data_IF_247708775415
#
_entry.id   IF_247708775415
#
_cell.length_a   1.000
_cell.length_b   1.000
_cell.length_c   1.000
_cell.angle_alpha   90.00
_cell.angle_beta   90.00
_cell.angle_gamma   90.00
#
_symmetry.space_group_name_H-M   'P 1'
#
loop_
_entity.id
_entity.type
_entity.pdbx_description
1 polymer ?
#
# COMPACT_ATOMS: atom_id res chain seq x y z
N UNK A 1 -17.52 32.83 -72.45
CA UNK A 1 -16.13 32.21 -72.07
C UNK A 1 -16.84 30.90 -71.79
N UNK A 2 -16.97 30.13 -73.11
CA UNK A 2 -17.21 28.96 -73.32
C UNK A 2 -16.43 27.59 -72.33
N UNK A 3 -16.85 26.89 -72.03
CA UNK A 3 -16.56 25.29 -72.06
C UNK A 3 -17.20 24.21 -71.23
N UNK A 4 -18.10 23.72 -72.67
CA UNK A 4 -18.74 22.42 -72.45
C UNK A 4 -17.61 20.79 -72.09
N UNK A 5 -18.35 19.96 -71.24
CA UNK A 5 -18.01 18.57 -71.52
C UNK A 5 -18.65 17.79 -70.75
N UNK A 6 -19.98 17.38 -71.48
CA UNK A 6 -20.48 15.73 -71.37
C UNK A 6 -19.75 14.81 -70.75
N UNK A 7 -20.23 13.94 -69.98
CA UNK A 7 -21.07 12.68 -70.27
C UNK A 7 -21.32 12.02 -69.30
N UNK A 8 -22.60 11.12 -68.75
CA UNK A 8 -23.00 10.21 -67.85
C UNK A 8 -22.14 8.89 -68.49
N UNK A 9 -22.63 7.35 -68.03
CA UNK A 9 -23.80 6.72 -67.30
C UNK A 9 -23.58 5.77 -66.08
N UNK A 10 -25.14 5.74 -65.82
CA UNK A 10 -25.78 4.42 -64.91
C UNK A 10 -24.88 3.92 -63.56
N UNK A 11 -25.99 3.33 -62.28
CA UNK A 11 -26.23 2.28 -62.39
C UNK A 11 -27.47 2.31 -60.99
N UNK A 12 -28.08 1.71 -61.17
CA UNK A 12 -29.17 1.11 -60.06
C UNK A 12 -28.17 0.18 -58.99
N UNK A 13 -28.95 0.45 -58.09
CA UNK A 13 -29.35 -0.87 -56.80
C UNK A 13 -29.91 -1.02 -55.58
N UNK A 14 -31.06 -1.42 -55.72
CA UNK A 14 -32.16 -2.00 -54.40
C UNK A 14 -31.83 -1.15 -52.63
N UNK A 15 -32.76 -1.05 -52.32
CA UNK A 15 -33.72 -1.79 -51.60
C UNK A 15 -33.04 -2.19 -49.70
N UNK A 16 -33.79 -2.03 -48.97
CA UNK A 16 -34.69 -1.75 -48.24
C UNK A 16 -34.90 -1.79 -46.88
N UNK A 17 -35.31 -0.38 -46.73
CA UNK A 17 -35.86 0.24 -45.42
C UNK A 17 -36.51 -0.61 -44.46
N UNK A 18 -36.06 -1.67 -43.62
CA UNK A 18 -37.19 -2.35 -42.22
C UNK A 18 -37.99 -0.97 -41.53
N UNK A 19 -38.68 -1.59 -41.99
CA UNK A 19 -39.73 -0.64 -41.23
C UNK A 19 -39.69 -0.69 -39.76
N UNK A 20 -39.97 0.43 -39.14
CA UNK A 20 -40.42 0.59 -37.73
C UNK A 20 -41.77 0.29 -37.08
N UNK A 21 -41.50 -0.81 -36.51
CA UNK A 21 -42.80 -0.79 -35.28
C UNK A 21 -42.57 -0.55 -34.15
N UNK A 22 -42.94 0.24 -33.31
CA UNK A 22 -43.36 0.51 -32.18
C UNK A 22 -44.67 0.32 -31.82
N UNK A 23 -44.42 -0.15 -30.09
CA UNK A 23 -45.48 -0.31 -29.78
C UNK A 23 -45.43 -1.89 -28.72
N UNK A 24 -45.72 -2.31 -27.64
CA UNK A 24 -46.60 -1.78 -26.76
C UNK A 24 -46.26 -2.30 -25.04
N UNK A 25 -45.78 -1.76 -24.14
CA UNK A 25 -46.59 -2.57 -22.48
C UNK A 25 -46.22 -3.84 -21.76
N UNK A 26 -44.95 -3.78 -21.15
CA UNK A 26 -45.05 -4.51 -20.20
C UNK A 26 -46.60 -5.72 -19.19
N UNK A 27 -46.27 -6.51 -18.39
CA UNK A 27 -45.32 -6.54 -17.33
C UNK A 27 -44.14 -7.79 -16.75
N UNK A 28 -44.04 -7.94 -15.25
CA UNK A 28 -42.61 -8.28 -15.25
C UNK A 28 -42.92 -9.88 -15.13
N UNK A 29 -41.85 -11.00 -14.98
CA UNK A 29 -41.56 -12.27 -14.16
C UNK A 29 -40.49 -12.11 -13.62
N UNK A 30 -40.70 -11.91 -12.32
CA UNK A 30 -39.69 -12.49 -11.62
C UNK A 30 -38.75 -13.03 -11.18
N UNK A 31 -37.38 -12.83 -11.72
CA UNK A 31 -36.25 -14.12 -11.26
C UNK A 31 -35.39 -13.59 -10.90
N UNK A 32 -35.79 -13.48 -9.25
CA UNK A 32 -34.33 -13.15 -8.35
C UNK A 32 -34.09 -14.04 -8.24
N UNK A 33 -32.82 -14.43 -8.53
CA UNK A 33 -31.84 -15.36 -8.49
C UNK A 33 -31.03 -14.69 -7.45
N UNK A 34 -31.11 -15.42 -6.45
CA UNK A 34 -30.08 -14.51 -5.01
C UNK A 34 -29.02 -15.62 -4.98
N UNK A 35 -28.44 -15.42 -6.00
CA UNK A 35 -26.80 -16.17 -5.81
C UNK A 35 -26.10 -16.46 -4.25
N UNK A 36 -26.48 -17.54 -3.62
CA UNK A 36 -25.79 -17.55 -2.44
C UNK A 36 -24.48 -18.06 -2.68
N UNK A 37 -23.60 -16.81 -3.09
CA UNK A 37 -22.08 -16.96 -2.95
C UNK A 37 -21.59 -16.92 -1.45
N UNK A 38 -20.83 -18.45 -0.83
CA UNK A 38 -20.62 -18.29 -0.20
C UNK A 38 -19.53 -16.86 0.17
N UNK A 39 -19.87 -16.34 1.21
CA UNK A 39 -18.99 -15.13 1.80
C UNK A 39 -17.67 -15.91 1.87
N UNK A 40 -16.73 -16.13 1.39
CA UNK A 40 -15.54 -16.42 1.98
C UNK A 40 -14.47 -15.20 2.28
N UNK A 41 -14.76 -15.03 3.16
CA UNK A 41 -14.40 -14.43 4.62
C UNK A 41 -12.93 -15.18 4.82
N UNK A 42 -11.32 -14.90 4.48
CA UNK A 42 -10.19 -15.51 5.01
C UNK A 42 -10.27 -14.98 6.24
N UNK A 43 -9.67 -16.19 7.27
CA UNK A 43 -9.46 -16.12 8.79
C UNK A 43 -8.70 -15.32 8.89
N UNK A 44 -9.25 -14.64 9.67
CA UNK A 44 -8.01 -13.05 10.27
C UNK A 44 -7.42 -13.80 11.09
N UNK A 45 -5.57 -13.60 10.46
CA UNK A 45 -5.02 -14.47 11.41
C UNK A 45 -4.39 -13.38 12.67
N UNK A 46 -5.07 -14.23 13.23
CA UNK A 46 -4.90 -13.45 15.03
C UNK A 46 -3.24 -13.31 15.50
N UNK A 47 -2.69 -14.27 14.73
CA UNK A 47 -1.21 -14.40 14.93
C UNK A 47 -0.25 -13.03 14.06
N UNK A 48 -0.98 -12.61 13.05
CA UNK A 48 -0.12 -11.09 12.45
C UNK A 48 -0.80 -10.03 13.39
N UNK A 49 -2.30 -10.15 14.13
CA UNK A 49 -2.80 -8.85 14.86
C UNK A 49 -1.89 -8.55 15.91
N UNK A 50 -1.08 -10.00 16.91
CA UNK A 50 -0.34 -10.09 17.86
C UNK A 50 0.35 -9.40 17.83
N UNK A 51 1.51 -9.58 17.05
CA UNK A 51 2.97 -8.75 16.23
C UNK A 51 2.70 -7.65 16.33
N UNK A 52 1.79 -7.11 15.60
CA UNK A 52 1.51 -5.65 14.86
C UNK A 52 1.24 -4.77 16.42
N UNK A 53 0.70 -5.46 17.16
CA UNK A 53 0.66 -4.93 18.69
C UNK A 53 1.43 -4.86 19.29
N UNK A 54 2.42 -5.73 19.32
CA UNK A 54 3.68 -5.83 19.55
C UNK A 54 4.82 -4.78 19.64
N UNK A 55 4.93 -5.23 17.68
CA UNK A 55 5.91 -4.10 17.10
C UNK A 55 4.88 -2.44 17.47
N UNK A 56 4.24 -2.23 17.62
CA UNK A 56 3.66 -0.92 17.94
C UNK A 56 3.94 -0.77 18.96
N UNK A 57 4.08 -1.15 20.12
CA UNK A 57 4.13 -0.78 21.29
C UNK A 57 5.64 -0.50 21.59
N UNK A 58 6.49 -1.51 21.04
CA UNK A 58 8.20 -1.40 21.06
C UNK A 58 9.01 -0.43 20.17
N UNK A 59 7.70 -0.20 19.26
CA UNK A 59 8.33 0.96 18.17
C UNK A 59 8.17 2.57 19.06
N UNK A 60 6.88 2.35 19.63
CA UNK A 60 6.77 3.62 20.98
C UNK A 60 7.33 3.99 21.61
N UNK A 61 8.36 2.69 22.15
CA UNK A 61 9.48 2.99 23.10
C UNK A 61 10.45 3.11 22.94
N UNK A 62 11.14 2.73 21.35
CA UNK A 62 12.35 2.57 21.54
C UNK A 62 12.69 4.05 20.02
N UNK A 63 11.62 3.75 19.31
CA UNK A 63 11.50 4.66 17.52
C UNK A 63 10.87 6.13 17.69
N UNK A 64 9.66 6.51 18.48
CA UNK A 64 8.81 7.73 18.43
C UNK A 64 9.79 8.75 18.72
N UNK A 65 10.16 8.69 19.85
CA UNK A 65 11.31 10.00 19.76
C UNK A 65 12.08 10.64 18.63
N UNK A 66 12.00 9.84 17.53
CA UNK A 66 12.35 10.45 16.44
C UNK A 66 11.64 10.10 14.82
N UNK A 67 11.21 9.09 15.52
CA UNK A 67 10.18 8.56 14.25
C UNK A 67 8.62 8.63 14.25
N UNK A 68 7.94 9.71 14.83
CA UNK A 68 6.84 9.78 15.63
C UNK A 68 5.92 10.03 14.12
N UNK A 69 4.44 8.71 13.76
CA UNK A 69 4.62 9.23 12.44
C UNK A 69 5.10 8.67 11.47
N UNK A 70 6.21 7.91 11.26
CA UNK A 70 6.62 7.42 10.07
C UNK A 70 7.64 8.84 9.79
N UNK A 71 7.91 9.54 10.42
CA UNK A 71 8.45 10.67 10.27
C UNK A 71 10.12 10.91 10.68
N UNK A 72 10.91 11.56 10.58
CA UNK A 72 12.18 12.00 11.14
C UNK A 72 12.37 13.08 11.18
N UNK A 73 12.38 13.86 12.79
CA UNK A 73 12.64 14.79 12.89
C UNK A 73 14.38 15.43 13.12
N UNK A 74 15.34 14.32 12.94
CA UNK A 74 16.71 14.50 12.48
C UNK A 74 17.07 15.14 11.53
N UNK A 75 16.88 14.26 9.78
CA UNK A 75 16.75 14.30 8.93
C UNK A 75 15.81 14.42 7.94
N UNK A 76 15.82 15.17 6.97
CA UNK A 76 14.67 15.48 6.37
C UNK A 76 15.19 14.71 5.07
N UNK A 77 13.79 13.84 4.59
CA UNK A 77 14.21 12.92 3.25
C UNK A 77 14.87 11.33 3.79
N UNK A 78 14.87 11.23 4.85
CA UNK A 78 15.19 9.71 5.60
C UNK A 78 14.13 9.42 6.75
N UNK A 79 12.69 9.78 6.07
CA UNK A 79 11.57 9.02 6.92
C UNK A 79 11.58 7.71 6.56
N UNK A 80 10.11 6.93 7.26
CA UNK A 80 10.01 6.10 7.47
C UNK A 80 8.74 5.40 6.31
N UNK A 81 8.57 6.68 5.61
CA UNK A 81 7.54 6.63 4.27
C UNK A 81 8.26 5.75 2.89
N UNK A 82 7.58 4.79 2.68
CA UNK A 82 8.08 3.96 1.72
C UNK A 82 8.59 4.84 0.71
N UNK A 83 7.99 5.59 0.04
CA UNK A 83 9.07 6.91 -1.04
C UNK A 83 10.13 7.22 -0.14
N UNK A 84 10.69 7.44 1.04
CA UNK A 84 11.93 8.04 1.22
C UNK A 84 12.58 6.43 1.70
N UNK A 85 12.33 5.35 1.90
CA UNK A 85 12.92 4.14 2.06
C UNK A 85 13.71 3.65 0.51
N UNK A 86 12.53 3.85 -0.73
CA UNK A 86 13.05 3.08 -1.57
C UNK A 86 14.14 4.12 -2.13
N UNK A 87 13.71 5.79 -2.16
CA UNK A 87 14.88 6.76 -1.98
C UNK A 87 16.41 6.11 -1.89
N UNK A 88 16.10 6.04 -0.69
CA UNK A 88 17.46 5.89 0.12
C UNK A 88 17.72 4.37 -0.26
N UNK A 89 16.97 2.98 -1.07
CA UNK A 89 17.39 2.13 -1.23
C UNK A 89 17.45 1.15 -0.06
N UNK A 90 16.53 1.64 1.19
CA UNK A 90 16.27 0.45 2.29
C UNK A 90 14.99 0.36 2.97
N UNK A 91 14.30 -0.25 1.59
CA UNK A 91 12.68 -0.65 1.77
C UNK A 91 12.45 -1.91 1.77
N UNK A 92 13.46 -2.92 2.03
CA UNK A 92 13.25 -3.92 2.06
C UNK A 92 13.41 -4.39 4.54
N UNK A 93 12.82 -5.40 4.47
CA UNK A 93 12.61 -5.62 5.61
C UNK A 93 14.53 -5.91 6.03
N UNK A 94 14.75 -6.77 5.40
CA UNK A 94 16.53 -7.11 6.13
C UNK A 94 17.13 -5.74 5.54
N UNK A 95 17.18 -4.40 5.22
CA UNK A 95 17.87 -3.14 4.76
C UNK A 95 17.02 -2.48 6.54
N UNK A 96 16.36 -2.20 7.08
CA UNK A 96 15.61 -1.62 7.97
C UNK A 96 16.41 -2.41 9.24
N UNK A 97 15.90 -3.70 9.47
CA UNK A 97 16.66 -4.67 10.56
C UNK A 97 18.30 -4.23 10.27
N UNK A 98 18.89 -4.57 9.40
CA UNK A 98 20.54 -4.25 9.52
C UNK A 98 20.34 -2.39 10.25
N UNK A 99 19.78 -1.35 9.31
CA UNK A 99 20.11 0.15 9.93
C UNK A 99 19.97 0.18 11.33
N UNK A 100 18.84 -0.60 12.04
CA UNK A 100 18.11 -0.65 13.24
C UNK A 100 18.91 -1.25 14.02
N UNK A 101 19.58 -2.56 13.66
CA UNK A 101 20.87 -3.51 14.37
C UNK A 101 22.03 -2.25 15.05
N UNK A 102 22.53 -1.93 13.49
CA UNK A 102 24.21 -1.32 13.30
C UNK A 102 23.73 0.32 13.56
N UNK A 103 22.87 0.92 13.06
CA UNK A 103 22.74 2.14 12.57
C UNK A 103 23.27 2.58 11.48
N UNK A 104 23.25 4.11 11.57
CA UNK A 104 23.33 4.89 10.27
C UNK A 104 23.18 6.46 10.15
N UNK A 105 24.66 6.51 10.34
CA UNK A 105 24.56 8.36 10.65
C UNK A 105 24.41 8.60 11.51
N UNK A 106 23.41 9.39 11.68
CA UNK A 106 22.70 10.06 13.11
C UNK A 106 22.07 8.56 13.64
N UNK A 107 21.52 7.99 13.17
CA UNK A 107 20.58 6.88 14.06
C UNK A 107 21.39 6.13 14.75
N UNK A 108 21.51 5.81 15.92
CA UNK A 108 22.13 5.01 17.16
C UNK A 108 21.83 3.45 16.53
N UNK A 109 22.37 2.46 16.77
CA UNK A 109 22.07 1.13 16.45
C UNK A 109 21.81 0.55 17.42
N UNK A 110 21.08 -0.30 17.62
CA UNK A 110 20.02 -0.99 18.90
C UNK A 110 20.49 -2.28 19.17
N UNK A 111 21.08 -3.14 18.36
CA UNK A 111 21.42 -4.54 18.14
C UNK A 111 22.66 -4.81 19.32
N UNK A 112 22.60 -6.06 20.35
CA UNK A 112 23.52 -6.29 21.71
C UNK A 112 24.75 -6.42 20.71
N UNK A 113 25.37 -6.22 19.35
CA UNK A 113 26.35 -6.67 19.30
C UNK A 113 27.03 -5.63 18.23
N UNK A 114 26.13 -4.35 18.25
CA UNK A 114 26.41 -3.25 17.58
C UNK A 114 27.80 -2.58 17.76
N UNK A 115 28.77 -1.91 17.58
CA UNK A 115 30.32 -1.83 17.52
C UNK A 115 30.22 -0.92 16.55
N UNK A 116 31.62 0.59 16.81
CA UNK A 116 31.98 1.21 18.26
C UNK A 116 30.96 1.30 19.43
N UNK A 117 30.87 1.69 20.26
CA UNK A 117 30.19 1.98 21.39
C UNK A 117 29.08 3.40 21.23
N UNK A 118 30.17 4.28 19.96
CA UNK A 118 29.67 5.50 20.07
C UNK A 118 28.83 5.75 18.91
N UNK A 119 28.48 4.67 17.93
CA UNK A 119 27.92 4.23 16.99
C UNK A 119 26.14 3.77 17.44
N UNK A 120 25.93 3.27 18.66
CA UNK A 120 24.85 2.46 19.45
C UNK A 120 24.12 3.33 20.60
N UNK A 121 23.17 2.83 20.50
CA UNK A 121 22.36 3.68 21.73
C UNK A 121 22.38 3.65 22.98
N UNK A 122 22.90 4.86 23.41
CA UNK A 122 23.10 4.59 25.03
C UNK A 122 22.45 3.66 25.82
N UNK A 123 21.33 3.52 25.81
CA UNK A 123 20.48 2.78 26.52
C UNK A 123 20.29 1.57 26.32
N UNK A 124 19.49 0.40 26.81
CA UNK A 124 19.22 -1.05 27.15
C UNK A 124 19.46 -1.05 25.39
N UNK A 125 20.52 -2.34 25.01
CA UNK A 125 20.18 -3.35 23.89
C UNK A 125 18.49 -4.01 23.31
N UNK A 126 18.41 -4.00 22.63
CA UNK A 126 17.08 -4.91 21.80
C UNK A 126 17.71 -6.15 21.18
N UNK A 127 17.11 -7.13 21.87
CA UNK A 127 17.29 -8.62 20.99
C UNK A 127 16.94 -8.62 19.94
N UNK A 128 17.45 -9.64 19.07
CA UNK A 128 17.58 -9.81 17.52
C UNK A 128 16.19 -10.12 16.69
N UNK A 129 14.98 -10.68 18.15
CA UNK A 129 13.70 -10.97 17.87
C UNK A 129 13.02 -10.19 18.14
N UNK A 130 13.06 -9.09 18.52
CA UNK A 130 12.51 -7.95 19.00
C UNK A 130 12.76 -6.43 17.36
N UNK A 131 14.13 -6.76 17.41
CA UNK A 131 14.47 -5.88 16.13
C UNK A 131 14.04 -6.47 14.77
N UNK A 132 14.00 -7.76 14.84
CA UNK A 132 13.24 -8.51 13.28
C UNK A 132 11.52 -8.08 13.44
N UNK A 133 10.93 -7.93 14.66
CA UNK A 133 9.66 -7.65 15.06
C UNK A 133 9.27 -6.12 14.73
N UNK A 134 10.29 -5.07 14.56
CA UNK A 134 10.54 -4.15 14.78
C UNK A 134 10.93 -3.57 12.98
N UNK A 135 11.54 -4.55 12.62
CA UNK A 135 11.61 -4.33 10.72
C UNK A 135 10.29 -4.61 10.05
N UNK A 136 9.82 -5.85 10.55
CA UNK A 136 8.71 -5.98 10.22
C UNK A 136 7.27 -5.33 9.90
N UNK A 137 6.93 -4.46 11.78
CA UNK A 137 6.33 -3.42 11.79
C UNK A 137 6.25 -2.14 11.11
N UNK A 138 7.60 -1.69 10.73
CA UNK A 138 8.34 -0.27 9.87
C UNK A 138 7.73 -0.60 8.08
N UNK A 139 7.96 -1.86 7.94
CA UNK A 139 7.86 -2.11 6.76
C UNK A 139 6.64 -1.83 6.49
N UNK A 140 5.86 -2.72 7.47
CA UNK A 140 4.22 -3.21 7.28
C UNK A 140 3.08 -1.60 6.91
N UNK A 141 3.92 -0.63 8.21
CA UNK A 141 3.72 0.78 8.09
C UNK A 141 3.55 1.66 7.46
N UNK A 142 4.89 1.21 5.99
CA UNK A 142 5.43 1.74 5.29
C UNK A 142 4.58 1.18 3.73
N UNK A 143 4.21 0.14 3.71
CA UNK A 143 3.40 0.05 3.14
C UNK A 143 1.72 0.23 3.16
N UNK A 144 1.10 0.65 4.30
CA UNK A 144 -0.01 0.80 4.48
C UNK A 144 0.12 2.86 4.47
N UNK A 145 1.27 3.63 4.12
CA UNK A 145 1.03 4.97 4.33
C UNK A 145 1.19 5.43 5.92
N UNK A 146 1.78 4.74 6.75
CA UNK A 146 1.42 5.12 8.33
C UNK A 146 0.17 5.65 8.28
N UNK A 147 -0.60 4.28 8.68
CA UNK A 147 -2.28 4.89 9.43
C UNK A 147 -2.35 5.41 10.53
N UNK A 148 -3.15 6.60 10.83
CA UNK A 148 -3.21 6.76 11.88
C UNK A 148 -3.85 5.75 13.00
N UNK A 149 -3.03 5.62 14.11
CA UNK A 149 -3.90 4.44 14.61
C UNK A 149 -4.48 5.05 16.21
N UNK A 150 -5.24 5.57 15.63
CA UNK A 150 -6.44 6.37 16.49
C UNK A 150 -7.02 4.84 16.90
N UNK A 151 -6.53 4.51 18.36
CA UNK A 151 -7.39 3.76 19.99
C UNK A 151 -8.35 2.71 19.21
N UNK A 152 -7.99 1.76 18.87
CA UNK A 152 -8.38 0.05 18.96
C UNK A 152 -8.64 -0.58 20.35
N UNK A 153 -9.32 0.55 20.81
CA UNK A 153 -9.44 0.05 22.31
C UNK A 153 -11.15 1.13 22.42
N UNK A 154 -12.28 0.24 21.95
CA UNK A 154 -13.55 0.37 22.97
C UNK A 154 -13.86 -1.17 23.10
#
# INVERSE_FOLDING_TARGET
>A
QANVKEREPVAQTQQQQVKFLKGLVLPPLLTALVALSPLSTPPVSLGGTIDAQKGNTLFGHACIGCHVGGGNIIQPGATLFLKDLQRNGVETEEEIYRITYYGKGRMPGFGEKCTPRGQCTFGARLREDEIKLLAEFVKSQADQGWPDIENSEE
#
